data_IF_516449853392
#
_entry.id   IF_516449853392
#
_cell.length_a   1.000
_cell.length_b   1.000
_cell.length_c   1.000
_cell.angle_alpha   90.00
_cell.angle_beta   90.00
_cell.angle_gamma   90.00
#
_symmetry.space_group_name_H-M   'P 1'
#
loop_
_entity.id
_entity.type
_entity.pdbx_description
1 polymer ?
#
# COMPACT_ATOMS: atom_id res chain seq x y z
N UNK A 1 -6.36 -46.68 9.26
CA UNK A 1 -6.15 -45.75 10.04
C UNK A 1 -4.27 -45.14 9.45
N UNK A 2 -3.73 -45.97 9.13
CA UNK A 2 -2.23 -45.39 8.23
C UNK A 2 -2.37 -44.70 6.88
N UNK A 3 -3.33 -45.07 5.78
CA UNK A 3 -3.76 -44.08 4.89
C UNK A 3 -3.41 -42.42 4.87
N UNK A 4 -4.17 -42.05 6.30
CA UNK A 4 -4.69 -40.42 6.33
C UNK A 4 -3.19 -39.67 6.94
N UNK A 5 -2.58 -41.16 7.63
CA UNK A 5 -1.52 -41.04 8.39
C UNK A 5 -0.53 -40.16 7.21
N UNK A 6 0.11 -41.29 5.82
CA UNK A 6 0.47 -41.37 4.88
C UNK A 6 0.38 -39.70 3.70
N UNK A 7 -1.08 -39.87 3.97
CA UNK A 7 -1.40 -38.14 3.49
C UNK A 7 -1.33 -36.79 4.13
N UNK A 8 -1.22 -36.80 5.50
CA UNK A 8 -0.95 -35.68 5.89
C UNK A 8 0.43 -35.41 6.01
N UNK A 9 1.25 -36.96 6.36
CA UNK A 9 2.78 -36.42 6.25
C UNK A 9 3.43 -36.41 5.12
N UNK A 10 2.75 -36.66 3.68
CA UNK A 10 3.26 -36.33 2.04
C UNK A 10 2.77 -34.47 2.31
N UNK A 11 1.35 -34.31 2.63
CA UNK A 11 1.43 -32.68 2.66
C UNK A 11 1.80 -32.26 3.66
N UNK A 12 2.65 -32.21 4.54
CA UNK A 12 3.26 -31.55 5.46
C UNK A 12 4.56 -31.72 4.60
N UNK A 13 5.60 -33.00 4.14
CA UNK A 13 6.60 -32.32 3.34
C UNK A 13 6.50 -31.44 1.74
N UNK A 14 5.71 -31.72 1.33
CA UNK A 14 5.76 -30.87 0.85
C UNK A 14 5.47 -29.58 0.49
N UNK A 15 4.86 -28.96 1.88
CA UNK A 15 5.24 -27.64 2.43
C UNK A 15 6.73 -27.28 2.66
N UNK A 16 7.25 -26.79 1.67
CA UNK A 16 8.99 -26.48 1.85
C UNK A 16 8.67 -25.59 3.20
N UNK A 17 9.56 -25.57 3.55
CA UNK A 17 9.82 -24.58 4.74
C UNK A 17 9.87 -22.95 4.34
N UNK A 18 8.95 -22.56 4.96
CA UNK A 18 8.46 -21.31 4.24
C UNK A 18 9.67 -20.40 4.05
N UNK A 19 10.03 -20.52 2.91
CA UNK A 19 11.38 -19.47 2.82
C UNK A 19 10.57 -18.25 3.35
N UNK A 20 11.87 -17.08 3.98
CA UNK A 20 11.30 -16.09 4.97
C UNK A 20 10.32 -15.78 3.76
N UNK A 21 9.00 -14.89 4.11
CA UNK A 21 8.35 -14.30 3.59
C UNK A 21 8.70 -12.48 2.89
N UNK A 22 9.83 -12.73 1.41
CA UNK A 22 10.20 -11.42 1.42
C UNK A 22 8.96 -10.63 0.72
N UNK A 23 8.95 -9.36 1.78
CA UNK A 23 7.86 -8.73 1.70
C UNK A 23 7.99 -7.87 0.02
N UNK A 24 7.65 -8.34 -1.30
CA UNK A 24 7.80 -7.55 -2.49
C UNK A 24 6.20 -6.57 -2.32
N UNK A 25 6.46 -5.41 -2.89
CA UNK A 25 5.90 -4.73 -3.28
C UNK A 25 5.92 -3.98 -4.60
N UNK A 26 5.06 -4.68 -6.02
CA UNK A 26 5.32 -3.85 -6.54
C UNK A 26 5.08 -2.33 -7.25
N UNK A 27 5.81 -1.67 -7.98
CA UNK A 27 5.86 -0.21 -8.48
C UNK A 27 5.29 -0.62 -9.85
N UNK A 28 3.88 -0.24 -10.12
CA UNK A 28 3.76 0.01 -10.80
C UNK A 28 3.56 1.40 -12.00
N UNK A 29 4.14 1.33 -13.43
CA UNK A 29 4.29 2.14 -14.45
C UNK A 29 2.79 2.43 -15.20
N UNK A 30 1.53 1.50 -15.51
CA UNK A 30 1.08 1.62 -16.36
C UNK A 30 -0.59 1.23 -15.65
N UNK A 31 -1.48 1.40 -16.26
CA UNK A 31 -3.05 1.26 -15.37
C UNK A 31 -3.56 -0.14 -15.65
N UNK A 32 -2.71 -0.53 -17.13
CA UNK A 32 -2.84 -2.18 -18.00
C UNK A 32 -2.52 -3.30 -16.35
N UNK A 33 -1.25 -3.14 -16.10
CA UNK A 33 -0.09 -3.39 -15.28
C UNK A 33 -1.00 -3.22 -13.80
N UNK A 34 -1.34 -2.17 -13.26
CA UNK A 34 -2.41 -2.30 -11.94
C UNK A 34 -3.58 -3.12 -12.50
N UNK A 35 -4.53 -3.26 -13.24
CA UNK A 35 -5.45 -3.77 -13.56
C UNK A 35 -5.19 -5.74 -13.33
N UNK A 36 -4.47 -5.80 -13.88
CA UNK A 36 -4.03 -7.12 -14.45
C UNK A 36 -3.29 -7.36 -12.95
N UNK A 37 -2.47 -7.25 -11.78
CA UNK A 37 -1.78 -6.79 -10.41
C UNK A 37 -3.69 -7.43 -9.68
N UNK A 38 -4.90 -6.08 -9.69
CA UNK A 38 -5.73 -6.14 -9.04
C UNK A 38 -6.70 -7.36 -9.26
N UNK A 39 -6.69 -8.30 -10.67
CA UNK A 39 -7.75 -9.09 -10.79
C UNK A 39 -7.22 -10.17 -10.98
N UNK A 40 -5.82 -10.43 -10.92
CA UNK A 40 -4.91 -11.90 -10.59
C UNK A 40 -5.07 -12.58 -9.15
N UNK A 41 -5.45 -11.35 -7.91
CA UNK A 41 -5.00 -12.18 -6.97
C UNK A 41 -6.79 -12.40 -6.20
N UNK A 42 -6.50 -13.21 -5.23
CA UNK A 42 -7.93 -13.41 -4.34
C UNK A 42 -7.69 -12.46 -2.89
N UNK A 43 -6.63 -11.94 -2.60
CA UNK A 43 -6.05 -11.26 -1.44
C UNK A 43 -6.97 -9.58 -1.12
N UNK A 44 -6.85 -9.03 -0.14
CA UNK A 44 -7.45 -7.69 -0.51
C UNK A 44 -6.15 -7.10 -1.28
N UNK A 45 -5.91 -5.62 -1.43
CA UNK A 45 -5.21 -5.04 -2.20
C UNK A 45 -5.08 -3.73 -1.49
N UNK A 46 -4.04 -3.06 -1.20
CA UNK A 46 -3.74 -1.68 -0.66
C UNK A 46 -2.86 -1.20 -1.65
N UNK A 47 -3.23 0.11 -2.64
CA UNK A 47 -2.36 0.39 -3.61
C UNK A 47 -2.41 1.98 -2.61
N UNK A 48 -0.85 2.43 -3.25
CA UNK A 48 -0.54 3.70 -2.76
C UNK A 48 0.17 4.80 -3.65
N UNK A 49 -0.86 5.19 -4.01
CA UNK A 49 -0.14 6.73 -5.71
C UNK A 49 0.74 7.34 -4.51
N UNK A 50 1.65 7.76 -4.98
CA UNK A 50 2.45 9.16 -4.44
C UNK A 50 3.22 9.51 -5.72
N UNK A 51 2.67 10.84 -5.84
CA UNK A 51 3.52 11.71 -6.97
C UNK A 51 4.59 13.01 -6.81
N UNK A 52 5.90 12.04 -6.30
CA UNK A 52 6.62 13.32 -6.01
C UNK A 52 7.00 14.23 -7.15
N UNK A 53 6.50 14.04 -8.38
CA UNK A 53 6.70 15.23 -9.06
C UNK A 53 5.75 16.35 -8.69
N UNK A 54 4.61 16.49 -7.93
CA UNK A 54 3.91 17.46 -8.16
C UNK A 54 4.20 18.36 -6.66
N UNK A 55 4.84 18.96 -7.12
CA UNK A 55 6.14 20.28 -5.96
C UNK A 55 4.90 21.03 -5.44
N UNK A 56 3.69 20.89 -5.13
CA UNK A 56 2.54 21.30 -4.11
C UNK A 56 2.79 20.90 -2.71
N UNK A 57 3.35 19.44 -2.07
CA UNK A 57 3.50 18.92 -1.45
C UNK A 57 5.36 19.88 -0.62
N UNK A 58 5.49 20.17 -0.92
CA UNK A 58 6.68 20.64 -0.39
C UNK A 58 6.86 22.03 -0.45
N UNK A 59 5.53 22.78 -0.35
CA UNK A 59 5.41 24.26 -0.28
C UNK A 59 5.56 24.64 1.66
N UNK A 60 5.48 23.40 2.22
CA UNK A 60 5.41 23.35 3.42
C UNK A 60 6.51 22.63 3.86
N UNK A 61 7.09 22.31 5.13
CA UNK A 61 7.61 21.75 5.44
C UNK A 61 6.74 20.54 6.48
N UNK A 62 5.54 21.06 6.80
CA UNK A 62 4.74 20.36 7.16
C UNK A 62 4.28 18.94 6.40
N UNK A 63 4.11 19.84 5.27
CA UNK A 63 3.51 19.18 3.95
C UNK A 63 4.20 17.94 3.76
N UNK A 64 5.69 18.46 3.87
CA UNK A 64 6.25 17.65 3.14
C UNK A 64 6.70 16.25 4.58
N UNK A 65 6.51 16.42 5.48
CA UNK A 65 6.57 15.56 6.81
C UNK A 65 5.08 14.48 6.60
N UNK A 66 4.15 15.30 6.62
CA UNK A 66 2.98 14.43 6.68
C UNK A 66 2.94 13.52 4.85
N UNK A 67 3.86 13.77 4.13
CA UNK A 67 3.38 12.79 2.79
C UNK A 67 4.74 11.76 3.36
N UNK A 68 5.72 12.20 4.16
CA UNK A 68 6.80 11.32 3.83
C UNK A 68 6.11 10.19 5.67
N UNK A 69 5.37 10.14 6.27
CA UNK A 69 4.62 9.75 7.11
C UNK A 69 3.46 8.78 6.52
N UNK A 70 3.29 9.05 5.29
CA UNK A 70 2.07 8.10 4.82
C UNK A 70 2.81 7.19 3.96
N UNK A 71 3.84 7.32 3.77
CA UNK A 71 4.83 6.72 2.79
C UNK A 71 5.44 5.65 3.79
N UNK A 72 5.88 6.08 4.89
CA UNK A 72 6.58 5.42 6.07
C UNK A 72 5.25 4.57 6.53
N UNK A 73 4.04 4.80 6.99
CA UNK A 73 3.05 4.16 6.74
C UNK A 73 2.84 2.86 6.19
N UNK A 74 3.33 3.17 5.45
CA UNK A 74 2.57 2.37 4.07
C UNK A 74 3.45 1.45 3.98
N UNK A 75 5.10 1.61 4.01
CA UNK A 75 6.54 0.87 4.02
C UNK A 75 5.96 -0.31 5.52
N UNK A 76 5.57 0.32 6.36
CA UNK A 76 5.45 -0.46 7.80
C UNK A 76 4.22 -1.70 7.63
N UNK A 77 3.53 -1.47 7.23
CA UNK A 77 1.95 -1.82 6.94
C UNK A 77 2.35 -3.46 6.15
N UNK A 78 2.96 -2.93 5.09
CA UNK A 78 3.09 -3.60 3.80
C UNK A 78 4.32 -4.62 4.45
N UNK A 79 5.27 -4.95 5.71
CA UNK A 79 6.28 -5.66 5.82
C UNK A 79 5.34 -6.74 7.04
N UNK A 80 4.36 -5.95 7.81
CA UNK A 80 4.04 -6.42 8.83
C UNK A 80 2.05 -7.44 8.40
N UNK A 81 1.68 -7.03 7.15
CA UNK A 81 1.22 -7.20 6.69
C UNK A 81 0.93 -8.34 4.86
N UNK A 82 1.95 -8.48 4.73
CA UNK A 82 2.79 -8.88 3.36
C UNK A 82 2.23 -10.07 2.92
N UNK A 83 1.44 -11.33 3.94
CA UNK A 83 1.14 -12.54 3.67
C UNK A 83 -0.19 -12.58 3.04
N UNK A 84 -0.78 -11.28 4.44
CA UNK A 84 -2.28 -11.23 3.85
C UNK A 84 -3.21 -10.40 2.60
N UNK A 85 -2.11 -9.66 2.35
CA UNK A 85 -2.60 -8.42 1.71
C UNK A 85 -1.88 -8.07 0.08
N UNK A 86 -1.98 -7.83 -1.10
CA UNK A 86 -1.26 -7.01 -1.74
C UNK A 86 -1.09 -6.07 -1.68
N UNK A 87 0.22 -5.67 -1.44
CA UNK A 87 0.21 -3.79 -1.20
C UNK A 87 1.35 -3.82 -2.62
N UNK A 88 0.98 -2.31 -3.23
CA UNK A 88 0.75 -1.82 -4.12
C UNK A 88 1.26 -0.35 -4.45
N UNK A 89 2.55 0.20 -5.18
CA UNK A 89 3.23 1.23 -4.90
C UNK A 89 2.98 1.49 -6.74
N UNK A 90 1.59 3.20 -6.42
CA UNK A 90 1.47 3.49 -8.22
C UNK A 90 2.16 5.17 -8.39
N UNK A 91 3.10 4.56 -9.49
CA UNK A 91 3.95 6.26 -10.15
C UNK A 91 4.06 6.72 -11.15
N UNK A 92 2.67 6.24 -11.43
CA UNK A 92 2.15 6.66 -12.70
C UNK A 92 1.94 8.20 -13.51
N UNK A 93 1.72 9.19 -12.35
CA UNK A 93 1.78 10.51 -12.20
C UNK A 93 0.41 10.69 -12.22
N UNK A 94 -0.76 11.11 -11.17
CA UNK A 94 -2.08 11.84 -11.39
C UNK A 94 -1.91 13.23 -10.60
N UNK A 95 -3.01 13.80 -10.85
CA UNK A 95 -3.11 15.02 -10.11
C UNK A 95 -2.93 15.40 -8.78
N UNK A 96 -3.72 13.82 -8.48
CA UNK A 96 -3.32 13.62 -6.50
C UNK A 96 -1.57 13.56 -6.32
N UNK A 97 -1.32 14.03 -5.09
CA UNK A 97 0.22 13.96 -4.24
C UNK A 97 0.04 12.64 -3.82
N UNK A 98 -0.90 12.25 -3.07
CA UNK A 98 -1.01 10.69 -2.66
C UNK A 98 -2.09 10.55 -2.40
N UNK A 99 -2.92 8.78 -2.77
CA UNK A 99 -4.26 8.14 -2.40
C UNK A 99 -3.78 7.19 -1.93
N UNK A 100 -4.43 6.52 -0.98
CA UNK A 100 -4.75 5.40 -0.79
C UNK A 100 -6.04 4.35 -0.90
N UNK A 101 -5.90 3.76 -1.77
CA UNK A 101 -7.08 2.86 -2.64
C UNK A 101 -6.94 1.53 -2.08
N UNK A 102 -8.29 0.83 -1.91
CA UNK A 102 -8.12 -0.53 -1.35
C UNK A 102 -9.66 -1.16 -2.45
N UNK A 103 -9.13 -2.53 -2.54
CA UNK A 103 -9.53 -3.50 -3.22
C UNK A 103 -10.07 -4.44 -2.36
N UNK A 104 -11.38 -5.25 -2.91
CA UNK A 104 -11.20 -7.01 -2.68
C UNK A 104 -12.18 -7.14 -3.72
N UNK A 105 -11.73 -8.39 -4.07
CA UNK A 105 -12.24 -9.25 -5.35
C UNK A 105 -11.75 -8.53 -6.24
N UNK A 106 -11.10 -7.65 -7.05
CA UNK A 106 -10.85 -7.18 -8.16
C UNK A 106 -11.36 -5.64 -7.97
N UNK A 107 -11.91 -5.55 -7.05
CA UNK A 107 -12.95 -4.14 -7.41
C UNK A 107 -12.29 -3.62 -6.45
N UNK A 108 -12.36 -1.87 -6.68
CA UNK A 108 -12.30 -0.64 -5.58
C UNK A 108 -13.76 -0.68 -4.88
N UNK A 109 -13.55 -0.83 -3.26
CA UNK A 109 -13.67 -0.27 -2.18
C UNK A 109 -14.47 0.91 -1.72
N UNK A 110 -12.91 1.64 -1.83
CA UNK A 110 -12.87 2.76 -0.97
C UNK A 110 -10.78 3.46 -1.62
N UNK A 111 -11.33 4.70 -1.58
CA UNK A 111 -9.93 5.91 -1.64
C UNK A 111 -10.18 6.45 -0.59
N UNK A 112 -8.76 6.85 -0.10
CA UNK A 112 -8.78 7.99 0.90
C UNK A 112 -7.55 9.30 0.30
N UNK A 113 -8.16 10.36 0.02
CA UNK A 113 -7.36 11.54 -0.76
C UNK A 113 -6.73 11.90 0.40
N UNK A 114 -4.97 12.11 0.40
CA UNK A 114 -4.52 12.81 1.59
C UNK A 114 -4.68 14.77 0.92
N UNK A 115 -5.76 15.08 0.28
CA UNK A 115 -5.94 16.94 -0.04
C UNK A 115 -5.28 17.21 1.32
N UNK A 116 -5.55 16.63 2.73
CA UNK A 116 -4.93 17.30 4.01
C UNK A 116 -3.84 18.00 3.89
N UNK A 117 -2.50 16.89 3.40
CA UNK A 117 -1.57 17.48 3.02
C UNK A 117 -0.87 18.86 3.16
N UNK A 118 -1.77 19.56 1.75
CA UNK A 118 -1.49 21.14 1.49
C UNK A 118 -2.38 22.18 2.59
N UNK A 119 -3.52 21.63 2.80
CA UNK A 119 -5.06 22.41 3.02
C UNK A 119 -4.76 22.36 5.02
N UNK A 120 -3.73 22.09 5.53
CA UNK A 120 -4.09 21.66 7.23
C UNK A 120 -3.88 23.42 7.60
N UNK A 121 -4.71 23.64 7.70
CA UNK A 121 -4.94 25.53 8.21
C UNK A 121 -4.03 25.46 9.45
N UNK A 122 -2.54 26.84 8.91
CA UNK A 122 -1.73 26.64 10.11
C UNK A 122 -2.93 26.62 11.29
N UNK A 123 -2.17 26.44 12.27
CA UNK A 123 -2.36 26.91 13.74
C UNK A 123 -1.79 28.25 13.72
N UNK A 124 -2.97 29.25 13.64
CA UNK A 124 -2.96 30.75 13.62
C UNK A 124 -2.21 30.65 15.42
N UNK A 125 -0.69 30.91 15.54
CA UNK A 125 -0.07 30.96 17.04
C UNK A 125 -0.72 32.70 17.73
N UNK A 126 -1.69 32.23 18.73
CA UNK A 126 -2.38 33.26 19.16
C UNK A 126 -1.26 33.72 19.71
N UNK A 127 -0.79 35.10 19.23
CA UNK A 127 0.14 36.18 20.10
C UNK A 127 -0.80 36.40 21.69
N UNK A 128 -0.58 35.89 22.81
CA UNK A 128 -1.06 36.83 23.59
C UNK A 128 -0.51 38.01 23.75
N UNK A 129 -0.53 38.99 23.65
CA UNK A 129 -0.05 40.65 23.86
C UNK A 129 0.18 40.38 25.43
#
# INVERSE_FOLDING_TARGET
MSDLVEVCEGAVRQREPEKDPVCRVPLITSQREEQMLIQSTSKPVVKLLVNRHNNKYSYTSTSDDNLLKNIELFDRLSLRFSRRVLFIKDVIGSNEICLWAFYGHGKKLAEVCCTSIVYATDRKHTKVK
#
